data_IF_906240450165
#
_entry.id   IF_906240450165
#
_cell.length_a   1.000
_cell.length_b   1.000
_cell.length_c   1.000
_cell.angle_alpha   90.00
_cell.angle_beta   90.00
_cell.angle_gamma   90.00
#
_symmetry.space_group_name_H-M   'P 1'
#
loop_
_entity.id
_entity.type
_entity.pdbx_description
1 polymer ?
#
# COMPACT_ATOMS: atom_id res chain seq x y z
N UNK A 1 15.04 -2.29 17.69
CA UNK A 1 13.90 -1.79 16.78
C UNK A 1 12.92 -2.14 16.41
N UNK A 2 12.28 -2.01 16.32
CA UNK A 2 10.27 -2.33 15.82
C UNK A 2 9.80 -1.78 14.68
N UNK A 3 9.87 -2.06 13.58
CA UNK A 3 9.29 -1.78 12.43
C UNK A 3 8.35 -2.56 11.91
N UNK A 4 7.03 -0.83 11.22
CA UNK A 4 5.58 -1.52 11.08
C UNK A 4 5.94 -1.69 8.97
N UNK A 5 5.46 -2.66 8.53
CA UNK A 5 5.70 -2.56 7.55
C UNK A 5 4.42 -2.99 6.70
N UNK A 6 3.93 -1.96 5.73
CA UNK A 6 2.84 -1.74 5.08
C UNK A 6 3.05 -2.40 3.63
N UNK A 7 1.83 -3.26 3.01
CA UNK A 7 1.78 -3.71 1.17
C UNK A 7 1.23 -3.45 0.70
N UNK A 8 1.72 -3.17 -0.67
CA UNK A 8 0.81 -2.47 -1.72
C UNK A 8 -0.65 -3.13 -1.81
N UNK A 9 -1.57 -2.76 -2.16
CA UNK A 9 -3.26 -3.27 -2.18
C UNK A 9 -4.46 -2.07 -2.80
N UNK A 10 -3.56 -0.99 -3.05
CA UNK A 10 -4.95 0.00 -3.76
C UNK A 10 -6.11 0.48 -2.57
N UNK A 11 -7.07 0.63 -2.81
CA UNK A 11 -8.23 0.61 -2.13
C UNK A 11 -8.32 -0.23 -0.78
N UNK A 12 -7.89 -1.15 -1.06
CA UNK A 12 -7.50 -2.48 -0.08
C UNK A 12 -6.82 -1.89 1.80
N UNK A 13 -5.89 -0.40 1.10
CA UNK A 13 -5.35 0.25 2.33
C UNK A 13 -5.55 0.79 3.58
N UNK A 14 -7.63 1.06 3.11
CA UNK A 14 -8.53 0.89 4.24
C UNK A 14 -8.29 0.20 5.26
N UNK A 15 -8.29 -0.91 5.13
CA UNK A 15 -8.06 -2.22 5.94
C UNK A 15 -6.43 -2.45 6.35
N UNK A 16 -5.44 -1.81 6.18
CA UNK A 16 -4.23 -1.98 6.70
C UNK A 16 -4.18 -0.61 7.70
N UNK A 17 -4.76 0.83 7.01
CA UNK A 17 -4.75 2.25 8.15
C UNK A 17 -5.59 1.39 9.54
N UNK A 18 -6.88 0.57 9.17
CA UNK A 18 -7.39 0.48 10.35
C UNK A 18 -6.77 -0.80 11.55
N UNK A 19 -5.96 -1.91 10.59
CA UNK A 19 -4.76 -2.49 11.28
C UNK A 19 -3.37 -1.76 12.02
N UNK A 20 -3.67 -1.32 11.90
CA UNK A 20 -1.99 0.25 12.19
C UNK A 20 -2.51 1.31 13.34
N UNK A 21 -3.76 1.61 12.94
CA UNK A 21 -4.75 2.17 13.91
C UNK A 21 -4.74 1.14 15.50
N UNK A 22 -4.83 0.57 15.60
CA UNK A 22 -5.09 -0.58 16.50
C UNK A 22 -3.79 -0.73 17.28
N UNK A 23 -3.33 -1.19 15.96
CA UNK A 23 -1.58 -1.45 16.69
C UNK A 23 -0.80 0.03 17.66
N UNK A 24 -1.01 1.26 17.29
CA UNK A 24 -0.57 2.53 17.37
C UNK A 24 -1.65 2.94 18.41
N UNK A 25 -3.13 2.65 18.52
CA UNK A 25 -3.53 3.40 19.50
C UNK A 25 -3.88 2.21 20.85
N UNK A 26 -4.19 0.93 20.45
CA UNK A 26 -5.32 -0.02 21.00
C UNK A 26 -4.00 -0.50 21.74
N UNK A 27 -2.99 -1.43 21.25
CA UNK A 27 -1.58 -1.70 21.59
C UNK A 27 -0.90 -0.94 22.08
N UNK A 28 -0.47 -0.17 21.54
CA UNK A 28 0.37 1.25 21.74
C UNK A 28 1.75 0.88 21.95
N UNK A 29 1.77 0.02 20.41
CA UNK A 29 3.00 -0.15 19.93
C UNK A 29 3.85 1.30 19.63
N UNK A 30 5.03 1.05 19.75
CA UNK A 30 5.88 2.57 19.16
C UNK A 30 7.16 1.72 18.33
N UNK A 31 6.86 2.96 16.72
CA UNK A 31 7.84 2.15 15.97
C UNK A 31 8.91 3.13 15.46
N UNK A 32 9.91 2.72 15.27
CA UNK A 32 10.92 3.31 15.25
C UNK A 32 11.31 3.49 13.77
N UNK A 33 10.87 2.63 12.73
CA UNK A 33 10.19 2.94 11.23
C UNK A 33 9.71 2.44 10.47
N UNK A 34 9.03 2.85 9.44
CA UNK A 34 7.61 2.69 8.51
C UNK A 34 8.50 2.48 7.17
N UNK A 35 8.13 1.17 7.17
CA UNK A 35 8.15 1.33 5.19
C UNK A 35 7.03 0.84 4.52
N UNK A 36 6.86 1.43 3.25
CA UNK A 36 5.54 1.13 2.93
C UNK A 36 5.60 0.82 1.24
N UNK A 37 5.06 -0.09 0.70
CA UNK A 37 4.71 0.06 -0.77
C UNK A 37 3.57 0.54 -0.85
N UNK A 38 3.35 1.00 -2.18
CA UNK A 38 2.07 1.89 -3.13
C UNK A 38 1.26 2.43 -1.66
N UNK A 39 0.13 1.83 -1.90
CA UNK A 39 -0.79 2.34 -1.10
C UNK A 39 -0.45 2.22 0.50
N UNK A 40 0.95 1.77 0.80
CA UNK A 40 1.43 1.12 1.94
C UNK A 40 1.95 2.90 2.25
N UNK A 41 2.75 2.87 1.11
CA UNK A 41 3.69 3.96 0.98
C UNK A 41 2.78 5.82 1.77
N UNK A 42 1.30 6.00 1.48
CA UNK A 42 0.33 6.77 1.13
C UNK A 42 -0.11 6.78 2.67
N UNK A 43 -0.05 5.53 3.30
CA UNK A 43 -0.40 5.65 4.97
C UNK A 43 0.76 6.03 6.08
N UNK A 44 1.97 5.55 5.51
CA UNK A 44 3.12 5.45 6.55
C UNK A 44 3.50 6.90 7.18
N UNK A 45 3.45 7.55 6.42
CA UNK A 45 4.04 9.03 7.16
C UNK A 45 3.04 9.73 7.75
N UNK A 46 1.70 9.66 8.20
CA UNK A 46 0.85 9.83 8.79
C UNK A 46 1.25 9.36 9.81
N UNK A 47 0.81 7.98 9.82
CA UNK A 47 0.98 7.01 10.92
C UNK A 47 2.42 7.33 11.62
N UNK A 48 3.32 7.37 11.09
CA UNK A 48 4.47 8.03 11.86
C UNK A 48 4.03 9.00 12.73
N UNK A 49 3.60 10.25 12.22
CA UNK A 49 3.49 11.15 12.94
C UNK A 49 2.20 11.00 13.79
N UNK A 50 1.78 9.97 14.26
CA UNK A 50 0.39 9.67 14.85
C UNK A 50 -1.25 10.66 14.20
N UNK A 51 -1.18 10.82 13.14
CA UNK A 51 -1.67 11.84 12.90
C UNK A 51 -3.04 10.93 12.08
N UNK A 52 -3.59 9.63 13.16
CA UNK A 52 -4.35 8.36 12.56
C UNK A 52 -5.86 9.19 12.11
N UNK A 53 -6.22 10.21 12.71
CA UNK A 53 -7.91 10.91 12.12
C UNK A 53 -7.77 11.38 10.34
N UNK A 54 -6.64 12.19 10.58
CA UNK A 54 -5.92 12.72 9.44
C UNK A 54 -6.47 11.51 8.32
N UNK A 55 -5.30 11.16 8.67
CA UNK A 55 -5.26 9.90 7.19
C UNK A 55 -6.26 9.21 6.77
N UNK A 56 -7.18 8.42 8.20
CA UNK A 56 -8.33 8.19 8.20
C UNK A 56 -9.80 8.74 7.18
N UNK A 57 -9.73 10.21 7.63
CA UNK A 57 -10.61 11.04 7.01
C UNK A 57 -10.35 11.04 5.62
N UNK A 58 -9.06 11.06 5.33
CA UNK A 58 -8.24 11.19 3.67
C UNK A 58 -8.91 10.28 2.93
N UNK A 59 -8.40 8.81 3.81
CA UNK A 59 -8.34 7.95 2.78
C UNK A 59 -9.77 6.78 3.15
N UNK A 60 -10.53 7.54 3.62
CA UNK A 60 -12.31 7.07 3.38
C UNK A 60 -12.65 7.97 2.54
N UNK A 61 -12.89 9.56 2.05
CA UNK A 61 -13.08 10.22 1.28
C UNK A 61 -12.45 10.17 -0.49
N UNK A 62 -11.51 9.17 -0.21
CA UNK A 62 -11.02 9.44 -1.79
C UNK A 62 -11.90 8.29 -2.67
N UNK A 63 -12.09 8.88 -3.78
CA UNK A 63 -12.74 8.46 -5.27
C UNK A 63 -11.57 8.69 -6.33
N UNK A 64 -12.66 8.24 -7.41
CA UNK A 64 -11.66 8.21 -9.00
C UNK A 64 -11.45 8.88 -9.29
N UNK A 65 -12.05 9.94 -9.43
CA UNK A 65 -11.68 11.35 -9.64
C UNK A 65 -10.38 12.04 -8.72
N UNK A 66 -10.54 11.53 -7.50
CA UNK A 66 -9.80 12.21 -6.68
C UNK A 66 -8.23 11.29 -7.02
N UNK A 67 -8.25 10.72 -7.39
CA UNK A 67 -7.02 9.79 -7.85
C UNK A 67 -6.37 10.28 -9.43
N UNK A 68 -7.35 9.88 -10.35
CA UNK A 68 -7.54 9.85 -11.96
C UNK A 68 -7.56 11.58 -12.03
N UNK A 69 -6.77 12.21 -13.21
CA UNK A 69 -6.79 13.26 -14.06
C UNK A 69 -7.49 12.78 -15.18
N UNK A 70 -7.33 11.38 -15.63
CA UNK A 70 -7.35 10.61 -16.67
C UNK A 70 -7.65 9.57 -16.57
N UNK A 71 -8.71 9.04 -15.96
CA UNK A 71 -9.24 7.48 -15.56
C UNK A 71 -9.39 6.47 -17.13
N UNK A 72 -8.78 5.69 -17.00
CA UNK A 72 -8.34 4.80 -18.16
C UNK A 72 -9.49 3.67 -17.61
N UNK A 73 -10.49 3.65 -16.94
CA UNK A 73 -11.96 2.67 -16.33
C UNK A 73 -12.92 3.78 -15.95
N UNK A 74 -14.03 2.58 -16.65
CA UNK A 74 -15.19 2.73 -16.41
C UNK A 74 -15.80 2.22 -15.14
N UNK A 75 -16.84 2.30 -13.96
CA UNK A 75 -17.28 1.27 -12.86
C UNK A 75 -18.64 1.13 -13.52
N UNK A 76 -18.78 0.09 -13.58
CA UNK A 76 -20.35 -0.47 -13.60
C UNK A 76 -20.83 -1.22 -12.61
N UNK A 77 -22.30 -1.00 -12.42
CA UNK A 77 -22.99 -1.90 -11.80
C UNK A 77 -23.12 -3.17 -11.95
N UNK A 78 -23.53 -4.32 -11.59
CA UNK A 78 -23.84 -5.69 -12.25
C UNK A 78 -24.23 -6.25 -11.17
N UNK A 79 -25.66 -6.70 -11.03
CA UNK A 79 -25.74 -7.47 -10.10
C UNK A 79 -25.85 -6.90 -8.35
N UNK A 80 -25.33 -5.48 -8.16
CA UNK A 80 -25.11 -5.02 -7.21
C UNK A 80 -23.45 -5.30 -6.76
N UNK A 81 -22.85 -6.23 -7.63
CA UNK A 81 -21.31 -5.85 -7.68
C UNK A 81 -20.77 -4.80 -8.67
N UNK A 82 -19.80 -4.19 -8.37
CA UNK A 82 -18.91 -3.16 -8.57
C UNK A 82 -17.75 -3.90 -9.44
N UNK A 83 -17.97 -3.89 -10.92
CA UNK A 83 -17.07 -4.11 -12.29
C UNK A 83 -16.10 -3.28 -12.98
N UNK A 84 -14.80 -3.40 -13.09
CA UNK A 84 -14.24 -2.37 -13.84
C UNK A 84 -14.19 -2.62 -15.64
N UNK A 85 -14.52 -1.95 -16.16
CA UNK A 85 -14.13 -2.09 -17.40
C UNK A 85 -13.18 -0.77 -17.87
N UNK A 86 -12.69 -1.43 -18.89
CA UNK A 86 -11.92 0.03 -20.02
C UNK A 86 -12.90 1.11 -20.78
N UNK A 87 -12.00 2.12 -20.39
CA UNK A 87 -12.27 3.20 -21.11
C UNK A 87 -11.67 4.10 -21.97
N UNK A 88 -11.81 3.46 -23.34
CA UNK A 88 -11.53 3.26 -24.65
C UNK A 88 -10.85 4.53 -24.90
N UNK A 89 -11.69 5.91 -24.68
CA UNK A 89 -11.93 6.78 -25.16
C UNK A 89 -10.62 7.87 -24.56
N UNK A 90 -10.80 7.30 -23.05
CA UNK A 90 -9.75 7.79 -22.25
C UNK A 90 -8.29 7.52 -22.49
N UNK A 91 -7.98 5.96 -23.27
CA UNK A 91 -6.81 5.44 -23.53
C UNK A 91 -6.70 5.73 -24.56
N UNK A 92 -7.08 5.94 -25.81
CA UNK A 92 -6.98 6.41 -27.18
C UNK A 92 -6.58 8.35 -26.80
N UNK A 93 -7.24 8.87 -25.91
CA UNK A 93 -6.91 10.35 -25.73
C UNK A 93 -5.30 10.34 -25.40
N UNK A 94 -4.99 9.19 -24.56
CA UNK A 94 -3.75 9.29 -23.73
C UNK A 94 -3.07 9.01 -25.01
N UNK A 95 -3.26 8.17 -25.83
CA UNK A 95 -2.12 7.96 -26.60
C UNK A 95 -2.25 8.63 -27.82
N UNK A 96 -3.09 9.30 -28.23
CA UNK A 96 -2.87 10.74 -28.82
C UNK A 96 -2.19 12.30 -28.74
N UNK A 97 -2.31 12.10 -27.06
CA UNK A 97 -1.41 12.96 -26.47
C UNK A 97 -0.06 12.54 -26.32
N UNK A 98 0.25 11.71 -26.62
CA UNK A 98 1.84 10.96 -26.87
C UNK A 98 2.32 10.43 -24.96
N UNK A 99 1.38 9.93 -24.66
CA UNK A 99 1.30 9.52 -22.86
C UNK A 99 1.77 7.96 -23.54
N UNK A 100 2.38 7.07 -22.47
CA UNK A 100 3.07 5.58 -22.77
C UNK A 100 2.00 5.29 -21.93
N UNK A 101 0.62 5.50 -21.27
CA UNK A 101 0.21 4.73 -20.15
C UNK A 101 -1.53 4.90 -20.00
N UNK A 102 -1.91 4.15 -19.91
CA UNK A 102 -3.69 4.01 -20.52
C UNK A 102 -4.74 5.26 -19.24
N UNK A 103 -4.15 5.25 -18.46
CA UNK A 103 -4.10 6.59 -17.30
C UNK A 103 -3.27 7.30 -16.87
N UNK A 104 -3.95 9.04 -16.18
CA UNK A 104 -3.13 9.54 -15.63
C UNK A 104 -3.44 9.70 -14.18
N UNK A 105 -2.59 10.07 -13.23
CA UNK A 105 -2.74 10.32 -11.47
C UNK A 105 -2.20 11.33 -11.37
N UNK A 106 -2.39 12.53 -12.08
CA UNK A 106 -1.97 13.53 -11.26
C UNK A 106 -2.81 14.38 -10.45
N UNK A 107 -4.03 14.23 -10.36
CA UNK A 107 -4.88 14.54 -8.83
C UNK A 107 -4.51 13.43 -7.91
N UNK A 108 -4.04 12.24 -7.81
CA UNK A 108 -3.21 11.46 -6.56
C UNK A 108 -2.00 12.25 -6.27
N UNK A 109 -0.69 12.92 -6.98
CA UNK A 109 0.30 13.97 -6.70
C UNK A 109 -0.38 15.06 -5.82
N UNK A 110 -1.10 15.52 -6.32
CA UNK A 110 -2.00 16.71 -5.81
C UNK A 110 -2.17 16.54 -4.44
N UNK A 111 -3.12 15.56 -4.56
CA UNK A 111 -3.82 15.22 -3.27
C UNK A 111 -2.20 14.65 -1.81
N UNK A 112 -1.67 13.95 -2.26
CA UNK A 112 -0.52 13.79 -1.56
C UNK A 112 0.12 15.22 -1.26
N UNK A 113 0.33 16.05 -1.77
CA UNK A 113 1.27 16.94 -1.41
C UNK A 113 -0.04 18.36 -0.49
N UNK A 114 -1.09 18.11 -1.00
CA UNK A 114 -2.16 18.76 0.12
C UNK A 114 -2.43 17.81 1.41
N UNK A 115 -2.37 16.81 1.40
CA UNK A 115 -2.17 15.57 2.27
C UNK A 115 -0.92 15.48 3.40
N UNK A 116 0.02 16.11 3.35
CA UNK A 116 1.28 16.05 3.70
C UNK A 116 1.81 17.41 3.87
N UNK A 117 1.86 18.29 5.11
CA UNK A 117 2.27 19.41 4.95
C UNK A 117 4.02 19.98 4.83
N UNK A 118 4.59 20.93 5.18
CA UNK A 118 6.06 20.97 4.97
C UNK A 118 7.05 20.58 6.70
N UNK A 119 5.45 21.42 7.33
CA UNK A 119 5.52 20.90 8.57
C UNK A 119 6.20 19.63 8.96
N UNK A 120 4.58 19.26 8.73
CA UNK A 120 4.69 17.65 8.49
C UNK A 120 5.59 16.87 8.61
N UNK A 121 6.41 17.35 6.92
CA UNK A 121 7.34 16.96 6.23
C UNK A 121 8.82 16.81 7.92
N UNK A 122 8.77 18.35 8.10
CA UNK A 122 10.40 18.70 9.59
C UNK A 122 9.88 18.03 10.42
N UNK A 123 9.00 17.71 10.61
CA UNK A 123 8.48 17.29 12.07
C UNK A 123 8.96 15.37 12.21
N UNK A 124 8.53 15.17 11.32
CA UNK A 124 9.07 13.18 10.40
C UNK A 124 10.59 13.42 10.87
N UNK A 125 11.06 14.70 9.67
CA UNK A 125 12.61 14.05 9.49
C UNK A 125 13.52 14.74 11.21
N UNK A 126 13.09 15.37 11.88
CA UNK A 126 13.56 15.54 13.01
C UNK A 126 13.76 14.64 14.19
N UNK A 127 12.22 13.83 14.20
CA UNK A 127 12.00 12.70 14.64
C UNK A 127 13.27 11.16 14.83
N UNK A 128 13.21 10.48 15.71
CA UNK A 128 13.86 9.27 15.84
C UNK A 128 13.55 8.61 15.01
N UNK A 129 12.36 8.57 14.16
CA UNK A 129 11.38 7.59 13.21
C UNK A 129 11.77 7.87 11.76
N UNK A 130 12.32 6.69 10.96
CA UNK A 130 12.59 6.52 9.77
C UNK A 130 11.55 6.31 8.82
N UNK A 131 10.58 6.70 7.74
CA UNK A 131 9.64 6.48 7.19
C UNK A 131 10.42 6.33 5.81
N UNK A 132 10.38 4.66 5.18
CA UNK A 132 10.86 4.57 3.90
C UNK A 132 9.63 4.25 3.00
N UNK A 133 9.56 4.57 1.78
CA UNK A 133 9.03 4.38 0.33
C UNK A 133 9.87 3.56 -0.97
N UNK A 134 9.29 2.55 -1.32
CA UNK A 134 9.29 1.57 -2.38
C UNK A 134 9.18 1.87 -3.08
N UNK A 135 9.59 2.13 -4.30
CA UNK A 135 10.09 2.18 -6.37
C UNK A 135 10.53 1.35 -6.81
N UNK A 136 9.97 1.23 -7.91
CA UNK A 136 10.44 0.49 -8.97
C UNK A 136 11.13 1.10 -9.80
N UNK A 137 12.61 0.80 -9.98
CA UNK A 137 13.60 1.84 -11.20
C UNK A 137 13.25 1.23 -12.45
N UNK A 138 12.34 1.56 -13.33
CA UNK A 138 12.49 0.60 -14.60
C UNK A 138 13.44 0.74 -15.64
N UNK A 139 14.15 1.82 -15.62
CA UNK A 139 15.52 2.00 -16.00
C UNK A 139 16.71 1.52 -15.90
N UNK A 140 16.64 1.33 -14.68
CA UNK A 140 18.19 0.25 -13.67
C UNK A 140 17.58 -1.18 -13.24
N UNK A 141 16.31 -1.50 -13.70
CA UNK A 141 15.92 -2.41 -12.43
C UNK A 141 16.09 -3.06 -11.82
N UNK A 142 15.90 -2.02 -10.72
CA UNK A 142 16.05 -2.21 -9.51
C UNK A 142 14.83 -1.59 -8.58
N UNK A 143 15.02 -2.37 -7.70
CA UNK A 143 14.09 -1.76 -6.12
C UNK A 143 14.76 -0.94 -5.11
N UNK A 144 13.98 0.27 -5.26
CA UNK A 144 15.11 1.30 -4.62
C UNK A 144 13.85 1.51 -3.13
N UNK A 145 14.90 2.17 -2.23
CA UNK A 145 13.80 2.36 -0.85
C UNK A 145 14.30 3.57 -1.09
N UNK A 146 13.46 4.78 -0.12
CA UNK A 146 13.70 6.23 -0.53
C UNK A 146 13.15 6.70 1.15
N UNK A 147 14.39 6.99 1.85
CA UNK A 147 13.89 7.24 2.96
C UNK A 147 13.73 8.80 3.13
N UNK A 148 13.25 9.17 4.30
CA UNK A 148 12.73 10.60 4.02
C UNK A 148 13.65 11.39 4.82
N UNK A 149 14.88 11.06 5.61
CA UNK A 149 16.04 11.31 5.27
C UNK A 149 17.32 11.81 4.63
N UNK A 150 16.55 11.52 3.21
CA UNK A 150 17.60 11.45 2.09
C UNK A 150 16.68 12.55 1.49
N UNK A 151 15.65 13.14 1.66
CA UNK A 151 14.62 13.78 0.86
C UNK A 151 14.32 15.29 1.22
N UNK A 152 13.90 15.60 -0.24
CA UNK A 152 13.15 17.06 0.26
C UNK A 152 12.08 17.05 0.60
N UNK A 153 11.21 17.72 0.34
CA UNK A 153 9.75 17.51 0.62
C UNK A 153 9.17 17.17 -0.54
N UNK A 154 9.15 18.00 -1.59
CA UNK A 154 8.82 17.61 -2.80
C UNK A 154 8.97 16.59 -3.60
N UNK A 155 10.27 15.77 -3.26
CA UNK A 155 11.23 14.63 -3.58
C UNK A 155 10.79 13.60 -2.59
N UNK A 156 9.99 13.69 -1.49
CA UNK A 156 9.48 12.10 -0.80
C UNK A 156 7.67 12.29 -1.53
N UNK A 157 7.20 13.48 -1.31
CA UNK A 157 5.70 13.20 -2.02
C UNK A 157 6.04 12.72 -3.19
N UNK A 158 6.56 12.99 -4.23
CA UNK A 158 6.90 12.81 -5.32
C UNK A 158 7.19 11.23 -5.54
N UNK A 159 8.00 10.68 -4.56
CA UNK A 159 8.37 8.76 -3.94
C UNK A 159 7.05 8.45 -3.74
N UNK A 160 5.99 8.80 -2.83
CA UNK A 160 5.37 8.26 -2.56
C UNK A 160 4.27 8.02 -3.20
N UNK A 161 4.00 9.23 -4.68
CA UNK A 161 3.11 8.97 -5.44
C UNK A 161 3.67 7.97 -6.43
N UNK A 162 5.32 8.37 -7.00
CA UNK A 162 5.84 7.05 -7.82
C UNK A 162 5.58 5.68 -7.40
N UNK A 163 5.85 5.53 -5.63
CA UNK A 163 5.14 4.42 -5.21
C UNK A 163 3.88 3.54 -5.54
N UNK A 164 2.78 5.08 -5.55
CA UNK A 164 1.48 4.22 -5.52
C UNK A 164 1.03 4.58 -7.16
N UNK A 165 1.86 4.60 -8.04
CA UNK A 165 1.63 4.92 -9.63
C UNK A 165 1.55 2.94 -11.05
N UNK A 166 0.87 2.53 -10.08
CA UNK A 166 0.26 0.85 -10.92
C UNK A 166 0.27 0.95 -12.04
N UNK A 167 1.58 1.06 -12.92
CA UNK A 167 1.66 1.22 -14.46
C UNK A 167 1.37 -0.20 -14.90
N UNK A 168 0.89 0.08 -16.20
CA UNK A 168 0.53 0.80 -17.07
C UNK A 168 -0.71 1.50 -17.36
N UNK A 169 -1.61 0.89 -15.76
CA UNK A 169 -2.96 1.26 -15.35
C UNK A 169 -3.07 3.18 -15.30
N UNK A 170 -1.43 3.70 -14.42
CA UNK A 170 -1.55 4.86 -13.98
C UNK A 170 -0.30 5.35 -14.44
N UNK A 171 0.01 7.04 -14.47
CA UNK A 171 1.29 7.34 -14.38
C UNK A 171 2.04 7.09 -14.15
N UNK A 172 2.99 7.02 -15.58
CA UNK A 172 4.63 6.26 -15.44
C UNK A 172 5.46 7.73 -14.86
N UNK A 173 6.07 8.06 -14.15
CA UNK A 173 7.16 8.90 -13.11
C UNK A 173 8.36 8.52 -13.82
N UNK A 174 9.02 9.92 -14.77
CA UNK A 174 10.56 10.33 -15.19
C UNK A 174 10.80 11.15 -13.96
N UNK A 175 11.55 10.55 -13.55
CA UNK A 175 12.97 11.24 -12.44
C UNK A 175 14.25 11.22 -12.42
N UNK A 176 15.27 12.25 -12.11
CA UNK A 176 16.39 12.18 -12.72
C UNK A 176 17.10 10.82 -13.29
N UNK A 177 16.26 11.34 -14.97
CA UNK A 177 16.84 10.73 -16.07
C UNK A 177 16.30 9.27 -15.99
N UNK A 178 15.56 8.86 -15.08
CA UNK A 178 14.94 7.21 -14.95
C UNK A 178 13.69 7.60 -15.21
N UNK A 179 12.89 6.40 -15.42
CA UNK A 179 11.08 5.69 -15.79
C UNK A 179 11.20 5.03 -14.26
N UNK A 180 10.40 5.55 -13.73
CA UNK A 180 9.88 4.80 -12.30
C UNK A 180 8.43 4.25 -12.46
N UNK A 181 7.98 2.94 -11.78
CA UNK A 181 6.64 2.75 -11.54
C UNK A 181 6.48 2.41 -9.72
N UNK A 182 4.86 1.83 -9.52
CA UNK A 182 4.75 1.20 -8.34
C UNK A 182 5.99 0.55 -7.73
N UNK A 183 6.09 0.76 -6.70
CA UNK A 183 7.03 -0.31 -5.52
C UNK A 183 6.98 -1.47 -5.93
N UNK A 184 5.45 -2.39 -6.18
CA UNK A 184 4.70 -3.64 -5.91
C UNK A 184 5.47 -4.27 -7.10
N UNK A 185 6.11 -3.72 -8.24
CA UNK A 185 6.59 -4.69 -9.26
C UNK A 185 7.65 -4.92 -8.75
N UNK A 186 8.31 -4.75 -7.49
CA UNK A 186 9.84 -5.80 -7.30
C UNK A 186 9.42 -6.01 -5.93
N UNK A 187 8.73 -5.09 -4.84
CA UNK A 187 9.12 -5.10 -3.65
C UNK A 187 7.30 -4.70 -3.08
N UNK A 188 6.67 -6.23 -2.93
CA UNK A 188 4.99 -5.74 -2.73
C UNK A 188 4.57 -5.48 -1.22
N UNK A 189 5.66 -6.56 -0.38
CA UNK A 189 5.99 -6.68 0.96
C UNK A 189 7.46 -6.19 1.40
N UNK A 190 7.73 -5.00 1.60
CA UNK A 190 9.09 -4.50 1.93
C UNK A 190 10.04 -5.26 3.42
N UNK A 191 9.30 -6.34 3.69
CA UNK A 191 10.03 -7.21 5.12
C UNK A 191 11.39 -6.85 4.71
N UNK A 192 12.11 -7.76 3.93
CA UNK A 192 13.68 -7.69 4.05
C UNK A 192 14.24 -6.36 4.61
N UNK A 193 13.27 -5.53 3.75
CA UNK A 193 14.17 -3.74 3.52
C UNK A 193 14.43 -3.13 5.32
N UNK A 194 13.02 -3.86 5.93
CA UNK A 194 12.78 -3.52 7.53
C UNK A 194 14.05 -4.31 8.38
N UNK A 195 14.27 -5.24 8.25
CA UNK A 195 14.95 -6.19 8.54
C UNK A 195 17.04 -5.99 8.20
N UNK A 196 16.99 -5.43 7.46
CA UNK A 196 18.31 -4.80 6.64
C UNK A 196 18.69 -3.34 7.52
N UNK A 197 17.82 -3.02 7.77
CA UNK A 197 17.78 -1.45 8.49
C UNK A 197 18.05 -2.07 10.07
N UNK A 198 17.72 -3.08 10.82
CA UNK A 198 17.77 -3.34 11.94
C UNK A 198 16.97 -3.98 13.01
N UNK A 199 15.81 -4.50 12.02
CA UNK A 199 14.75 -4.21 12.88
C UNK A 199 14.71 -5.68 13.37
N UNK A 200 14.39 -5.99 14.60
CA UNK A 200 14.02 -6.97 15.54
C UNK A 200 13.13 -7.41 15.57
N UNK A 201 11.75 -6.66 15.48
CA UNK A 201 10.54 -7.12 15.43
C UNK A 201 10.13 -6.20 14.65
N UNK A 202 8.71 -6.70 13.74
CA UNK A 202 8.48 -6.31 12.76
C UNK A 202 6.61 -6.74 12.61
N UNK A 203 5.89 -6.16 12.53
CA UNK A 203 4.68 -5.95 12.28
C UNK A 203 4.22 -5.54 10.78
N UNK A 204 4.14 -6.84 10.01
CA UNK A 204 3.15 -6.68 8.51
C UNK A 204 1.91 -7.04 8.33
N UNK A 205 1.29 -5.72 8.09
CA UNK A 205 0.25 -5.70 6.90
C UNK A 205 0.19 -6.40 5.46
N UNK A 206 -0.85 -7.18 5.40
CA UNK A 206 -0.58 -7.98 4.07
C UNK A 206 -2.28 -7.98 3.05
N UNK A 207 -1.86 -6.99 2.61
CA UNK A 207 -3.64 -7.02 1.53
C UNK A 207 -4.15 -7.86 0.97
N UNK A 208 -3.70 -9.41 1.36
CA UNK A 208 -4.22 -10.36 0.62
C UNK A 208 -4.56 -11.43 1.91
N UNK A 209 -5.24 -12.57 1.48
CA UNK A 209 -5.49 -13.64 2.18
C UNK A 209 -4.47 -14.98 2.60
N UNK A 210 -4.12 -15.22 3.78
CA UNK A 210 -3.21 -15.54 4.07
C UNK A 210 -2.83 -17.21 3.33
N UNK A 211 -4.01 -17.71 2.86
CA UNK A 211 -4.51 -18.76 1.94
C UNK A 211 -5.37 -18.15 0.66
N UNK A 212 -4.33 -18.47 -0.57
CA UNK A 212 -4.90 -17.89 -1.64
C UNK A 212 -6.26 -19.11 -2.33
N UNK A 213 -7.29 -18.57 -2.39
CA UNK A 213 -8.32 -19.32 -2.47
C UNK A 213 -8.91 -18.67 -3.96
N UNK A 214 -7.81 -18.48 -4.72
CA UNK A 214 -8.29 -17.51 -6.27
C UNK A 214 -8.71 -18.79 -7.03
N UNK A 215 -10.19 -19.04 -7.74
CA UNK A 215 -10.98 -19.32 -8.71
C UNK A 215 -10.78 -17.87 -9.73
N UNK A 216 -9.58 -17.86 -10.29
CA UNK A 216 -9.39 -16.20 -11.23
C UNK A 216 -10.34 -16.98 -12.76
N UNK A 217 -11.55 -16.28 -13.26
CA UNK A 217 -12.61 -16.50 -13.81
C UNK A 217 -11.33 -16.44 -15.19
N UNK A 218 -12.16 -16.69 -16.52
CA UNK A 218 -11.39 -16.27 -17.97
C UNK A 218 -11.81 -15.88 -18.30
N UNK A 219 -10.44 -14.97 -18.91
CA UNK A 219 -10.29 -13.61 -19.36
C UNK A 219 -11.08 -13.51 -20.91
N UNK A 220 -11.81 -12.59 -20.91
CA UNK A 220 -12.38 -12.12 -21.66
C UNK A 220 -12.53 -11.51 -22.79
N UNK A 221 -11.30 -10.63 -22.96
CA UNK A 221 -10.69 -9.80 -23.53
C UNK A 221 -8.87 -9.50 -22.92
N UNK A 222 -8.68 -9.04 -24.21
CA UNK A 222 -6.97 -8.73 -23.56
C UNK A 222 -6.66 -7.68 -22.73
N UNK A 223 -7.54 -6.94 -22.18
CA UNK A 223 -7.25 -6.34 -21.24
C UNK A 223 -7.55 -7.27 -20.03
N UNK A 224 -8.93 -7.56 -20.05
CA UNK A 224 -8.86 -8.92 -18.52
C UNK A 224 -7.43 -9.57 -18.78
N UNK A 225 -7.05 -9.92 -19.51
CA UNK A 225 -5.53 -10.79 -19.71
C UNK A 225 -4.60 -10.06 -19.36
N UNK A 226 -4.26 -9.36 -19.50
CA UNK A 226 -3.39 -7.99 -19.13
C UNK A 226 -3.34 -7.98 -17.44
N UNK A 227 -4.49 -7.69 -17.18
CA UNK A 227 -4.72 -7.60 -15.54
C UNK A 227 -4.48 -8.52 -15.17
N UNK A 228 -4.84 -9.68 -15.74
CA UNK A 228 -5.06 -11.23 -15.16
C UNK A 228 -3.60 -11.81 -14.68
N UNK A 229 -2.20 -11.26 -15.88
CA UNK A 229 -1.20 -11.38 -15.67
C UNK A 229 -0.48 -10.41 -14.46
N UNK A 230 -0.76 -9.24 -14.61
CA UNK A 230 -0.26 -8.65 -13.99
C UNK A 230 -0.66 -8.97 -12.18
N UNK A 231 -1.61 -8.80 -11.99
CA UNK A 231 -2.21 -9.82 -10.80
C UNK A 231 -1.53 -11.30 -10.07
N UNK A 232 -1.32 -12.29 -11.43
CA UNK A 232 -0.27 -12.93 -11.32
C UNK A 232 0.64 -12.92 -10.62
N UNK A 233 1.51 -11.56 -11.26
CA UNK A 233 3.05 -11.33 -11.39
C UNK A 233 3.09 -10.85 -9.66
N UNK A 234 1.89 -9.88 -9.36
CA UNK A 234 2.22 -9.64 -8.09
C UNK A 234 2.08 -10.52 -7.09
N UNK A 235 0.98 -11.56 -7.19
CA UNK A 235 0.72 -12.72 -5.65
C UNK A 235 2.11 -13.21 -5.71
N UNK A 236 2.50 -13.47 -6.76
CA UNK A 236 3.93 -14.24 -6.73
C UNK A 236 5.03 -13.38 -6.12
N UNK A 237 5.18 -12.07 -6.54
CA UNK A 237 6.11 -10.87 -5.67
C UNK A 237 5.83 -10.84 -4.17
N UNK A 238 4.70 -10.71 -3.96
CA UNK A 238 4.49 -11.02 -2.64
C UNK A 238 4.69 -12.41 -1.47
N UNK A 239 4.41 -13.42 -2.38
CA UNK A 239 4.67 -14.59 -2.02
C UNK A 239 6.37 -14.96 -1.63
N UNK A 240 7.53 -14.29 -2.25
CA UNK A 240 8.47 -14.47 -2.49
C UNK A 240 9.10 -13.15 -1.68
N UNK A 241 8.63 -12.20 -1.64
CA UNK A 241 8.41 -11.01 -0.36
C UNK A 241 8.86 -11.80 1.01
N UNK A 242 7.72 -12.15 1.27
CA UNK A 242 6.96 -12.95 2.39
C UNK A 242 8.23 -14.46 2.76
N UNK A 243 8.35 -15.05 1.78
CA UNK A 243 9.64 -16.43 2.13
C UNK A 243 10.59 -15.68 2.50
N UNK A 244 11.35 -14.62 1.50
CA UNK A 244 12.59 -14.49 1.80
C UNK A 244 12.34 -13.41 3.24
N UNK A 245 11.79 -12.47 3.08
CA UNK A 245 11.60 -11.87 4.86
C UNK A 245 11.42 -12.90 6.35
N UNK A 246 10.36 -13.83 5.83
CA UNK A 246 10.53 -15.37 7.05
C UNK A 246 12.12 -15.89 6.99
N UNK A 247 12.69 -15.92 6.00
CA UNK A 247 14.71 -16.62 6.06
C UNK A 247 15.26 -15.58 6.33
N UNK A 248 15.09 -14.68 6.09
CA UNK A 248 16.41 -13.16 7.07
C UNK A 248 15.84 -13.40 8.24
N UNK A 249 14.57 -12.87 8.59
CA UNK A 249 14.11 -12.68 10.18
C UNK A 249 14.86 -14.17 10.92
N UNK A 250 14.58 -15.34 10.45
CA UNK A 250 15.11 -16.60 10.65
C UNK A 250 16.74 -16.27 10.97
N UNK A 251 17.37 -15.99 10.28
CA UNK A 251 18.94 -15.61 10.34
C UNK A 251 19.49 -14.56 11.36
N UNK A 252 18.44 -13.36 12.10
CA UNK A 252 18.62 -12.36 12.78
C UNK A 252 18.09 -12.77 13.95
N UNK A 253 17.32 -13.37 13.88
CA UNK A 253 16.51 -14.31 15.24
C UNK A 253 15.58 -12.97 15.62
N UNK A 254 15.33 -11.92 14.80
CA UNK A 254 13.96 -11.12 14.33
C UNK A 254 12.62 -11.82 14.80
N UNK A 255 11.98 -10.77 14.93
CA UNK A 255 10.15 -11.91 15.23
C UNK A 255 9.24 -10.52 14.32
N UNK A 256 8.25 -12.03 13.40
CA UNK A 256 7.73 -11.00 12.11
C UNK A 256 6.46 -11.78 12.97
N UNK A 257 5.17 -10.28 13.12
CA UNK A 257 3.77 -10.39 13.14
C UNK A 257 2.98 -10.19 12.17
N UNK A 258 2.75 -10.86 11.56
CA UNK A 258 1.91 -10.72 10.08
C UNK A 258 0.30 -10.34 10.20
N UNK A 259 -0.63 -9.58 10.10
CA UNK A 259 -1.73 -9.84 9.58
C UNK A 259 -2.08 -9.53 8.22
N UNK A 260 -2.98 -10.26 7.71
CA UNK A 260 -3.34 -10.81 6.69
C UNK A 260 -5.05 -9.98 6.73
N UNK A 261 -5.56 -10.20 5.25
CA UNK A 261 -7.07 -10.26 5.11
C UNK A 261 -7.77 -11.05 5.65
N UNK A 262 -8.81 -11.22 6.48
CA UNK A 262 -9.57 -12.02 7.10
C UNK A 262 -10.31 -12.79 5.83
N UNK A 263 -10.71 -12.42 4.57
CA UNK A 263 -11.55 -12.52 3.82
C UNK A 263 -10.88 -12.07 2.38
N UNK A 264 -11.44 -12.03 1.05
CA UNK A 264 -11.04 -11.38 -0.22
C UNK A 264 -11.76 -10.31 0.07
N UNK A 265 -11.03 -8.83 0.53
CA UNK A 265 -11.86 -7.77 0.13
C UNK A 265 -12.30 -7.25 -0.92
N UNK A 266 -11.85 -7.31 -1.94
CA UNK A 266 -12.26 -7.51 -3.58
C UNK A 266 -11.04 -7.81 -4.40
N UNK A 267 -11.90 -7.82 -5.59
CA UNK A 267 -11.22 -8.30 -6.64
C UNK A 267 -10.47 -7.05 -7.91
N UNK A 268 -10.63 -6.12 -7.43
CA UNK A 268 -10.61 -4.89 -8.35
C UNK A 268 -9.77 -3.77 -6.84
N UNK A 269 -9.06 -4.32 -6.77
CA UNK A 269 -8.06 -3.07 -6.06
C UNK A 269 -7.95 -1.35 -6.27
N UNK A 270 -8.16 -0.96 -7.52
CA UNK A 270 -8.36 0.22 -8.04
C UNK A 270 -9.81 0.93 -8.22
N UNK A 271 -10.67 -0.03 -7.61
CA UNK A 271 -11.84 1.02 -7.17
C UNK A 271 -12.04 1.25 -5.96
N UNK A 272 -12.07 2.70 -5.89
CA UNK A 272 -12.05 3.65 -4.56
C UNK A 272 -13.24 3.96 -4.70
N UNK A 273 -13.83 3.72 -3.13
CA UNK A 273 -15.80 3.38 -3.30
C UNK A 273 -15.35 3.98 -1.37
N UNK A 274 -16.26 5.32 -0.93
CA UNK A 274 -15.84 5.66 0.46
C UNK A 274 -16.52 5.19 0.99
N UNK A 275 -17.67 4.30 1.00
CA UNK A 275 -18.45 3.51 2.11
C UNK A 275 -17.81 1.91 2.25
N UNK A 276 -17.19 1.11 1.50
CA UNK A 276 -16.22 -0.24 1.23
C UNK A 276 -15.11 0.38 1.93
N UNK A 277 -14.42 1.71 1.28
CA UNK A 277 -12.79 2.03 2.41
C UNK A 277 -13.37 2.39 3.72
N UNK A 278 -14.25 2.77 4.18
CA UNK A 278 -15.16 2.97 5.76
C UNK A 278 -15.02 1.99 6.28
N UNK A 279 -15.96 1.21 5.86
CA UNK A 279 -16.08 -0.12 6.33
C UNK A 279 -14.84 -0.96 6.93
N UNK A 280 -14.14 -1.07 5.37
CA UNK A 280 -12.21 -1.86 5.60
C UNK A 280 -11.55 -1.02 6.57
N UNK A 281 -11.58 0.06 7.07
CA UNK A 281 -10.70 0.59 7.97
C UNK A 281 -11.15 -0.23 9.16
N UNK A 282 -13.02 0.01 9.63
CA UNK A 282 -13.24 -0.69 10.79
C UNK A 282 -12.90 -1.56 10.99
N UNK A 283 -13.34 -2.53 9.84
CA UNK A 283 -12.93 -4.28 10.15
C UNK A 283 -11.16 -4.57 10.29
N UNK A 284 -10.43 -3.69 9.73
CA UNK A 284 -8.95 -3.62 9.78
C UNK A 284 -8.46 -3.65 11.62
N UNK A 285 -9.23 -2.56 11.86
CA UNK A 285 -9.02 -1.83 13.85
C UNK A 285 -9.43 -3.19 14.03
N UNK A 286 -11.07 -4.08 14.18
CA UNK A 286 -11.11 -4.84 15.02
C UNK A 286 -10.83 -6.41 14.81
N UNK A 287 -10.06 -6.90 13.42
CA UNK A 287 -9.41 -7.82 13.31
C UNK A 287 -7.77 -7.41 13.82
N UNK A 288 -7.75 -6.98 13.92
CA UNK A 288 -6.02 -6.65 14.76
C UNK A 288 -6.35 -6.48 16.12
N UNK A 289 -7.47 -6.10 16.99
CA UNK A 289 -8.13 -6.16 18.17
C UNK A 289 -8.29 -7.56 18.54
N UNK A 290 -8.69 -8.44 17.70
CA UNK A 290 -9.18 -9.95 18.15
C UNK A 290 -8.43 -10.37 18.12
N UNK A 291 -7.05 -10.30 16.92
CA UNK A 291 -5.59 -11.26 17.24
C UNK A 291 -4.95 -11.19 18.56
N UNK A 292 -4.77 -9.63 18.60
CA UNK A 292 -4.03 -9.58 19.69
C UNK A 292 -5.11 -9.89 21.10
N UNK A 293 -5.93 -10.00 21.54
CA UNK A 293 -7.14 -10.74 22.31
C UNK A 293 -6.26 -11.79 22.40
N UNK A 294 -6.18 -12.94 21.25
CA UNK A 294 -6.40 -14.15 21.00
C UNK A 294 -4.64 -14.29 21.43
N UNK A 295 -3.60 -13.85 21.36
CA UNK A 295 -2.43 -14.08 21.72
C UNK A 295 -1.66 -13.45 22.67
N UNK A 296 -2.89 -13.16 23.70
CA UNK A 296 -2.73 -12.38 25.12
C UNK A 296 -2.62 -13.70 25.98
N UNK A 297 -1.66 -14.07 26.62
CA UNK A 297 -1.69 -15.34 27.53
C UNK A 297 -2.75 -14.61 28.53
N UNK A 298 -3.75 -15.86 28.72
CA UNK A 298 -4.90 -15.47 29.56
C UNK A 298 -4.76 -15.47 30.61
N UNK A 299 -4.85 -15.41 31.25
CA UNK A 299 -4.99 -14.10 33.13
C UNK A 299 -5.05 -15.56 33.74
N UNK A 300 -3.72 -15.92 34.69
CA UNK A 300 -4.07 -17.11 35.45
C UNK A 300 -5.72 -17.04 36.62
N UNK A 301 -6.13 -15.13 36.39
CA UNK A 301 -7.13 -15.53 37.14
C UNK A 301 -8.73 -16.10 37.21
N UNK A 302 -8.79 -16.67 36.44
CA UNK A 302 -10.06 -18.01 36.26
C UNK A 302 -9.90 -19.04 36.71
N UNK A 303 -9.02 -19.48 37.03
CA UNK A 303 -8.85 -21.10 37.71
C UNK A 303 -9.58 -20.96 39.28
N UNK A 304 -10.62 -20.59 39.44
CA UNK A 304 -11.14 -20.93 41.28
C UNK A 304 -12.78 -21.17 40.79
#
# INVERSE_FOLDING_TARGET
>A
MRALVISGGGSKGAFAGGVAQFLIEGAQHKYDLFVGTSTGSLLISHLALNKLDKIKEIYSSVNQESIFNNCPFIIKKKHGVEIIAINHWNVVKNFIRGKKTFGESENLRKLIRESITVEEFEELKESDTDVVVTVSNLSLNQVEYKSINDCTYEEFCDWIWISSNYTPFMSLAKKNGCEYADGGLGSLVPIEEALQRGATEVDVVVLHTEVNHLNRMSTKNPFDLITTIFGFMLDRIENQNIRIGKLVANQRDAIINFYYTPTVLTTNSLIFNKERMTMWWKRGYLYAKNKNEETSPISPELQE
#
